data_IF_183780992928
#
_entry.id   IF_183780992928
#
_cell.length_a   1.000
_cell.length_b   1.000
_cell.length_c   1.000
_cell.angle_alpha   90.00
_cell.angle_beta   90.00
_cell.angle_gamma   90.00
#
_symmetry.space_group_name_H-M   'P 1'
#
loop_
_entity.id
_entity.type
_entity.pdbx_description
1 polymer ?
#
# COMPACT_ATOMS: atom_id res chain seq x y z
N UNK A 1 -13.98 4.51 -47.90
CA UNK A 1 -12.44 5.31 -47.31
C UNK A 1 -13.41 6.33 -46.91
N UNK A 2 -14.05 6.47 -45.67
CA UNK A 2 -14.44 8.04 -45.19
C UNK A 2 -13.75 8.39 -43.64
N UNK A 3 -12.91 9.44 -43.84
CA UNK A 3 -11.83 9.92 -42.78
C UNK A 3 -13.03 10.72 -42.03
N UNK A 4 -13.63 10.06 -40.70
CA UNK A 4 -14.41 10.40 -39.33
C UNK A 4 -13.50 11.18 -39.01
N UNK A 5 -13.63 12.62 -39.23
CA UNK A 5 -12.94 14.21 -38.38
C UNK A 5 -13.26 13.81 -36.78
N UNK A 6 -11.87 13.36 -36.32
CA UNK A 6 -12.20 13.68 -34.87
C UNK A 6 -12.25 14.64 -34.43
N UNK A 7 -13.19 15.09 -33.33
CA UNK A 7 -13.25 16.70 -32.80
C UNK A 7 -12.58 17.15 -32.41
N UNK A 8 -11.33 18.60 -32.53
CA UNK A 8 -10.71 19.07 -32.00
C UNK A 8 -10.34 18.56 -30.28
N UNK A 9 -9.01 17.76 -30.10
CA UNK A 9 -8.70 17.46 -29.14
C UNK A 9 -8.17 19.19 -28.56
N UNK A 10 -8.48 19.25 -26.81
CA UNK A 10 -8.46 20.93 -26.79
C UNK A 10 -6.60 20.87 -26.37
N UNK A 11 -6.43 21.88 -26.74
CA UNK A 11 -5.24 22.40 -26.64
C UNK A 11 -4.46 21.77 -25.22
N UNK A 12 -3.82 21.42 -25.14
CA UNK A 12 -3.39 20.61 -24.02
C UNK A 12 -3.58 19.62 -22.95
N UNK A 13 -5.27 18.91 -23.56
CA UNK A 13 -5.67 17.81 -22.82
C UNK A 13 -4.92 16.89 -22.83
N UNK A 14 -5.60 15.55 -22.83
CA UNK A 14 -4.86 14.10 -23.25
C UNK A 14 -3.96 13.87 -23.99
N UNK A 15 -2.96 13.63 -24.53
CA UNK A 15 -2.43 13.13 -25.85
C UNK A 15 -2.84 11.65 -26.62
N UNK A 16 -3.79 12.14 -27.42
CA UNK A 16 -4.80 11.23 -28.19
C UNK A 16 -5.82 10.82 -27.44
N UNK A 17 -6.94 11.40 -27.71
CA UNK A 17 -8.27 11.14 -27.56
C UNK A 17 -9.30 9.64 -28.30
N UNK A 18 -8.49 9.14 -29.08
CA UNK A 18 -9.25 8.12 -30.08
C UNK A 18 -9.17 6.50 -29.30
N UNK A 19 -9.74 6.55 -28.61
CA UNK A 19 -9.96 4.80 -27.74
C UNK A 19 -9.15 4.40 -27.37
N UNK A 20 -9.00 4.85 -26.08
CA UNK A 20 -7.74 4.43 -25.13
C UNK A 20 -8.49 3.22 -24.15
N UNK A 21 -8.11 1.77 -24.12
CA UNK A 21 -8.47 0.70 -23.24
C UNK A 21 -9.19 1.07 -22.19
N UNK A 22 -10.12 0.23 -21.72
CA UNK A 22 -10.68 0.41 -20.03
C UNK A 22 -9.55 -0.15 -19.42
N UNK A 23 -9.25 0.96 -18.24
CA UNK A 23 -8.36 -0.24 -17.10
C UNK A 23 -9.35 -1.26 -16.61
N UNK A 24 -8.61 -2.39 -16.52
CA UNK A 24 -8.99 -3.75 -15.95
C UNK A 24 -10.52 -4.03 -16.69
N UNK A 25 -9.80 -4.27 -17.81
CA UNK A 25 -11.30 -4.48 -19.00
C UNK A 25 -12.47 -5.48 -18.79
N UNK A 26 -11.86 -6.45 -17.56
CA UNK A 26 -12.21 -8.07 -17.66
C UNK A 26 -12.93 -7.73 -16.35
N UNK A 27 -13.02 -6.20 -15.35
CA UNK A 27 -13.67 -6.12 -14.23
C UNK A 27 -14.33 -4.16 -14.33
N UNK A 28 -14.03 -3.94 -15.36
CA UNK A 28 -14.87 -2.67 -15.51
C UNK A 28 -16.40 -2.38 -15.51
N UNK A 29 -16.78 -1.46 -14.56
CA UNK A 29 -17.78 -1.06 -14.31
C UNK A 29 -19.05 -3.02 -14.19
N UNK A 30 -17.88 -3.90 -13.55
CA UNK A 30 -18.77 -5.02 -13.55
C UNK A 30 -19.97 -5.10 -11.95
N UNK A 31 -19.31 -4.32 -10.90
CA UNK A 31 -19.96 -3.72 -10.11
C UNK A 31 -21.62 -3.25 -10.07
N UNK A 32 -22.75 -3.33 -10.14
CA UNK A 32 -23.97 -2.54 -10.06
C UNK A 32 -24.03 -2.08 -9.02
N UNK A 33 -24.24 -0.42 -8.53
CA UNK A 33 -24.29 0.26 -7.69
C UNK A 33 -25.76 0.60 -8.39
N UNK A 34 -26.40 0.62 -6.83
CA UNK A 34 -28.42 0.81 -7.02
C UNK A 34 -28.33 2.39 -6.67
N UNK A 35 -29.11 2.83 -8.04
CA UNK A 35 -29.56 3.98 -7.90
C UNK A 35 -30.63 4.69 -6.97
N UNK A 36 -31.22 3.96 -6.05
CA UNK A 36 -32.04 4.05 -5.12
C UNK A 36 -31.70 3.03 -3.76
N UNK A 37 -31.69 3.73 -2.41
CA UNK A 37 -32.00 3.24 -1.75
C UNK A 37 -31.82 3.98 -0.27
N UNK A 38 -31.50 2.93 0.60
CA UNK A 38 -31.44 4.00 2.29
C UNK A 38 -29.67 3.83 2.13
N UNK A 39 -28.76 4.69 2.60
CA UNK A 39 -27.37 5.64 2.56
C UNK A 39 -26.49 4.30 2.87
N UNK A 40 -26.62 3.20 3.99
CA UNK A 40 -25.87 2.21 4.66
C UNK A 40 -25.50 1.07 2.97
N UNK A 41 -27.07 0.92 2.02
CA UNK A 41 -26.60 -0.08 1.25
C UNK A 41 -25.96 0.67 0.14
N UNK A 42 -26.14 1.12 0.03
CA UNK A 42 -25.19 2.09 -1.33
C UNK A 42 -23.37 1.99 -0.52
N UNK A 43 -23.81 2.58 0.57
CA UNK A 43 -22.60 2.19 0.89
C UNK A 43 -21.74 0.76 1.05
N UNK A 44 -22.72 -0.20 1.27
CA UNK A 44 -22.17 -1.54 1.31
C UNK A 44 -21.74 -1.85 -0.41
N UNK A 45 -22.64 -1.04 -1.04
CA UNK A 45 -21.99 -1.55 -2.84
C UNK A 45 -20.53 -0.36 -3.75
N UNK A 46 -21.04 0.51 -3.01
CA UNK A 46 -19.20 1.05 -3.57
C UNK A 46 -18.19 0.68 -2.02
N UNK A 47 -18.39 -0.04 -0.68
CA UNK A 47 -17.50 -0.74 0.06
C UNK A 47 -16.30 -1.47 -1.02
N UNK A 48 -15.38 -1.64 -0.90
CA UNK A 48 -14.67 -2.66 -1.55
C UNK A 48 -12.93 -2.32 -2.10
N UNK A 49 -13.08 -1.31 -3.27
CA UNK A 49 -11.89 -0.77 -3.34
C UNK A 49 -10.85 -0.09 -2.41
N UNK A 50 -11.30 1.00 -1.40
CA UNK A 50 -10.79 1.15 -0.34
C UNK A 50 -9.95 0.13 0.51
N UNK A 51 -10.65 -1.16 1.01
CA UNK A 51 -10.45 -2.24 1.79
C UNK A 51 -9.35 -2.49 0.93
N UNK A 52 -9.30 -3.12 -0.49
CA UNK A 52 -8.17 -3.93 -1.24
C UNK A 52 -7.34 -2.60 -1.02
N UNK A 53 -7.36 -1.51 -0.95
CA UNK A 53 -6.23 -0.41 -0.98
C UNK A 53 -5.38 -0.37 0.36
N UNK A 54 -6.35 -0.28 1.57
CA UNK A 54 -5.50 -0.16 2.92
C UNK A 54 -5.24 -1.02 3.38
N UNK A 55 -4.89 -2.52 2.56
CA UNK A 55 -4.48 -3.46 2.93
C UNK A 55 -2.95 -3.97 2.23
N UNK A 56 -2.34 -3.03 1.70
CA UNK A 56 -0.78 -2.84 1.00
C UNK A 56 -0.73 -2.26 2.46
N UNK A 57 -1.24 -1.38 2.81
CA UNK A 57 -0.71 -0.28 3.87
C UNK A 57 -0.96 -1.37 5.68
N UNK A 58 -0.89 -2.39 5.42
CA UNK A 58 -0.71 -3.51 6.36
C UNK A 58 -0.06 -4.37 6.57
N UNK A 59 0.92 -4.15 5.54
CA UNK A 59 1.86 -5.51 4.63
C UNK A 59 3.25 -5.78 5.99
N UNK A 60 3.98 -6.53 5.81
CA UNK A 60 4.97 -6.87 6.91
C UNK A 60 6.55 -5.85 6.61
N UNK A 61 6.56 -5.28 5.76
CA UNK A 61 7.02 -4.25 5.18
C UNK A 61 6.68 -2.70 6.60
N UNK A 62 5.49 -2.91 6.83
CA UNK A 62 5.54 -1.67 7.35
C UNK A 62 5.59 -2.03 9.13
N UNK A 63 5.33 -3.51 9.03
CA UNK A 63 5.17 -4.22 10.40
C UNK A 63 7.06 -3.65 11.11
N UNK A 64 8.09 -4.38 10.07
CA UNK A 64 9.11 -3.71 10.97
C UNK A 64 9.52 -2.33 11.26
N UNK A 65 9.34 -1.45 10.92
CA UNK A 65 9.10 -0.04 10.76
C UNK A 65 8.52 0.30 12.54
N UNK A 66 6.98 -0.16 12.35
CA UNK A 66 6.80 -0.01 13.56
C UNK A 66 7.20 -0.92 15.14
N UNK A 67 7.36 -2.09 14.60
CA UNK A 67 8.05 -2.65 15.43
C UNK A 67 9.45 -1.93 16.65
N UNK A 68 10.44 -1.63 15.35
CA UNK A 68 11.60 -0.60 15.51
C UNK A 68 11.51 0.16 15.65
N UNK A 69 10.29 1.56 15.78
CA UNK A 69 9.64 2.31 16.17
C UNK A 69 9.13 2.43 17.67
N UNK A 70 8.19 1.32 17.88
CA UNK A 70 7.87 0.90 19.27
C UNK A 70 8.62 0.81 20.19
N UNK A 71 9.24 -0.14 19.87
CA UNK A 71 10.83 -0.97 21.02
C UNK A 71 11.91 0.30 20.97
N UNK A 72 11.95 0.88 20.33
CA UNK A 72 13.47 2.11 20.15
C UNK A 72 12.61 3.14 21.15
N UNK A 73 11.67 3.56 20.80
CA UNK A 73 11.07 5.06 21.03
C UNK A 73 9.76 5.27 21.92
N UNK A 74 9.11 4.07 22.42
CA UNK A 74 7.84 4.22 22.50
C UNK A 74 7.07 4.75 21.80
N UNK A 75 6.12 5.34 22.41
CA UNK A 75 4.96 5.88 21.79
C UNK A 75 5.00 6.97 21.12
N UNK A 76 6.11 7.25 20.96
CA UNK A 76 6.11 9.17 20.28
C UNK A 76 6.62 8.97 18.82
N UNK A 77 6.39 8.06 18.07
CA UNK A 77 6.56 7.86 16.20
C UNK A 77 4.69 7.06 16.16
N UNK A 78 4.05 7.25 17.01
CA UNK A 78 2.49 7.15 16.81
C UNK A 78 1.89 8.71 16.14
N UNK A 79 2.49 9.79 16.68
CA UNK A 79 2.46 11.19 15.26
C UNK A 79 2.50 10.85 14.33
N UNK A 80 3.84 9.78 13.79
CA UNK A 80 4.23 10.11 12.35
C UNK A 80 3.71 9.02 11.93
N UNK A 81 3.04 8.12 12.05
CA UNK A 81 1.73 7.28 12.03
C UNK A 81 0.79 7.70 11.18
N UNK A 82 0.61 8.83 11.97
CA UNK A 82 -0.49 9.24 12.01
C UNK A 82 -0.38 10.46 11.00
N UNK A 83 0.65 11.05 10.90
CA UNK A 83 0.73 12.19 9.91
C UNK A 83 0.75 11.30 8.87
N UNK A 84 1.58 10.20 8.43
CA UNK A 84 1.74 9.34 7.57
C UNK A 84 0.70 9.20 6.88
N UNK A 85 -0.19 8.74 7.81
CA UNK A 85 -1.74 8.05 7.05
C UNK A 85 -2.51 9.06 7.00
N UNK A 86 -2.71 10.30 7.10
CA UNK A 86 -3.06 11.47 6.49
C UNK A 86 -2.87 12.04 5.28
N UNK A 87 -1.77 11.34 5.21
CA UNK A 87 -1.10 11.72 4.15
C UNK A 87 -1.56 11.19 2.88
N UNK A 88 -1.65 9.48 3.22
CA UNK A 88 -2.06 8.72 2.22
C UNK A 88 -3.89 8.56 1.75
N UNK A 89 -4.51 8.71 2.82
CA UNK A 89 -5.77 9.26 2.65
C UNK A 89 -5.71 10.67 1.88
N UNK A 90 -5.12 11.51 1.71
CA UNK A 90 -5.04 12.84 0.85
C UNK A 90 -4.59 12.15 -0.55
N UNK A 91 -3.30 11.76 -0.64
CA UNK A 91 -3.05 10.75 -2.00
C UNK A 91 -4.26 9.66 -2.43
N UNK A 92 -4.71 9.39 -1.64
CA UNK A 92 -5.80 8.28 -2.08
C UNK A 92 -7.30 8.34 -2.74
N UNK A 93 -7.57 9.54 -2.01
CA UNK A 93 -8.57 10.63 -2.37
C UNK A 93 -8.35 10.98 -3.71
N UNK A 94 -6.90 11.76 -4.19
CA UNK A 94 -6.71 12.03 -5.18
C UNK A 94 -6.42 11.21 -6.75
N UNK A 95 -5.70 10.01 -6.11
CA UNK A 95 -5.99 8.74 -7.01
C UNK A 95 -7.40 8.37 -7.22
N UNK A 96 -8.29 8.12 -6.59
CA UNK A 96 -9.82 7.95 -6.81
C UNK A 96 -10.43 8.86 -7.67
N UNK A 97 -10.21 9.93 -7.20
CA UNK A 97 -10.78 10.91 -8.06
C UNK A 97 -10.38 11.14 -9.39
N UNK A 98 -8.99 11.14 -9.63
CA UNK A 98 -7.74 10.69 -10.76
C UNK A 98 -8.86 9.84 -11.92
N UNK A 99 -9.19 8.74 -11.36
CA UNK A 99 -9.59 7.02 -12.29
C UNK A 99 -11.47 7.79 -12.57
N UNK A 100 -11.76 8.26 -11.51
CA UNK A 100 -13.77 7.98 -11.62
C UNK A 100 -13.55 9.94 -12.22
N UNK A 101 -12.81 10.82 -12.14
CA UNK A 101 -13.34 12.32 -13.28
C UNK A 101 -12.62 11.61 -14.84
N UNK A 102 -11.80 10.99 -14.86
CA UNK A 102 -11.16 10.61 -16.24
C UNK A 102 -11.57 9.26 -16.90
N UNK A 103 -11.79 8.27 -16.20
CA UNK A 103 -11.91 6.83 -16.81
C UNK A 103 -10.19 6.56 -17.50
N UNK A 104 -9.60 7.04 -16.72
CA UNK A 104 -8.27 6.40 -16.96
C UNK A 104 -7.48 6.29 -15.55
N UNK A 105 -7.08 5.03 -15.44
CA UNK A 105 -5.66 5.07 -13.97
C UNK A 105 -4.67 5.85 -14.41
N UNK A 106 -4.01 5.89 -13.33
CA UNK A 106 -2.46 6.44 -13.06
C UNK A 106 -1.86 6.72 -14.39
N UNK A 107 -1.28 4.83 -14.92
CA UNK A 107 -0.36 4.76 -15.63
C UNK A 107 -0.48 5.07 -16.76
N UNK A 108 -1.96 5.28 -17.21
CA UNK A 108 -2.89 5.27 -18.63
C UNK A 108 -2.58 7.12 -18.86
N UNK A 109 -2.63 7.61 -17.75
CA UNK A 109 -2.69 8.94 -17.49
C UNK A 109 -0.90 9.57 -17.63
N UNK A 110 0.06 9.30 -17.40
CA UNK A 110 1.35 9.06 -17.76
C UNK A 110 1.82 8.86 -19.03
N UNK A 111 0.94 8.04 -19.52
CA UNK A 111 1.03 7.12 -21.16
C UNK A 111 0.74 8.15 -22.20
N UNK A 112 -0.44 8.91 -21.49
CA UNK A 112 -1.00 10.12 -22.46
C UNK A 112 -0.31 11.48 -22.45
N UNK A 113 0.13 11.46 -21.97
CA UNK A 113 1.00 12.72 -20.95
C UNK A 113 2.83 12.53 -21.66
N UNK A 114 3.06 12.07 -20.92
CA UNK A 114 5.05 11.90 -21.18
C UNK A 114 5.47 11.29 -22.54
N UNK A 115 6.15 11.78 -22.89
CA UNK A 115 7.28 11.22 -23.69
C UNK A 115 7.62 9.45 -23.83
N UNK A 116 7.37 8.82 -24.71
CA UNK A 116 7.83 7.07 -24.52
C UNK A 116 9.37 7.07 -23.84
N UNK A 117 10.27 7.82 -23.59
CA UNK A 117 11.47 7.50 -23.04
C UNK A 117 10.91 7.91 -21.12
N UNK A 118 10.46 8.88 -20.96
CA UNK A 118 9.66 8.86 -19.41
C UNK A 118 8.61 8.41 -19.28
N UNK A 119 7.69 7.79 -19.92
CA UNK A 119 6.89 6.71 -19.69
C UNK A 119 7.68 5.18 -19.52
N UNK A 120 8.50 5.18 -20.06
CA UNK A 120 9.30 3.81 -19.72
C UNK A 120 10.61 3.90 -18.52
N UNK A 121 10.81 4.47 -18.03
CA UNK A 121 11.11 5.28 -16.99
C UNK A 121 10.24 4.98 -15.79
N UNK A 122 9.20 5.26 -15.60
CA UNK A 122 8.18 5.38 -15.00
C UNK A 122 7.88 4.22 -14.90
N UNK A 123 7.56 3.54 -15.76
CA UNK A 123 6.98 1.90 -15.88
C UNK A 123 8.57 1.10 -15.11
N UNK A 124 9.85 1.22 -15.20
CA UNK A 124 10.33 0.19 -14.75
C UNK A 124 10.96 0.90 -13.37
N UNK A 125 10.47 2.00 -12.92
CA UNK A 125 10.61 2.33 -11.56
C UNK A 125 9.38 1.69 -10.74
N UNK A 126 8.56 1.73 -11.53
CA UNK A 126 7.19 1.48 -10.62
C UNK A 126 7.35 -0.28 -10.75
N UNK A 127 7.26 -0.96 -11.48
CA UNK A 127 7.84 -2.81 -11.73
C UNK A 127 9.04 -2.90 -10.61
N UNK A 128 10.27 -2.17 -10.60
CA UNK A 128 10.92 -2.38 -9.43
C UNK A 128 10.62 -2.10 -8.50
N UNK A 129 9.35 -1.23 -7.88
CA UNK A 129 8.77 -0.82 -6.67
C UNK A 129 7.85 -2.13 -6.07
N UNK A 130 7.00 -2.99 -7.26
CA UNK A 130 6.49 -3.82 -7.03
C UNK A 130 6.95 -4.95 -6.88
N UNK A 131 8.12 -5.54 -7.55
CA UNK A 131 8.88 -6.46 -7.16
C UNK A 131 9.34 -6.51 -5.64
N UNK A 132 9.86 -4.84 -5.34
CA UNK A 132 10.37 -4.84 -3.78
C UNK A 132 9.44 -5.40 -2.78
N UNK A 133 8.18 -4.74 -3.22
CA UNK A 133 6.96 -4.82 -2.46
C UNK A 133 7.10 -6.72 -2.52
N UNK A 134 6.75 -7.66 -3.40
CA UNK A 134 6.46 -9.04 -3.77
C UNK A 134 7.19 -9.32 -3.04
N UNK A 135 8.82 -8.78 -3.03
CA UNK A 135 10.00 -9.81 -2.10
C UNK A 135 9.39 -9.46 -0.48
N UNK A 136 8.91 -8.25 -0.03
CA UNK A 136 8.97 -7.50 1.43
C UNK A 136 7.52 -9.01 1.74
N UNK A 137 6.83 -9.06 1.23
CA UNK A 137 5.74 -10.21 0.97
C UNK A 137 6.10 -11.95 1.30
N UNK A 138 6.96 -11.97 0.61
CA UNK A 138 7.77 -13.57 0.42
C UNK A 138 8.89 -13.46 1.85
N UNK A 139 9.30 -12.88 2.29
CA UNK A 139 9.75 -12.79 3.14
C UNK A 139 8.84 -13.21 4.25
N UNK A 140 8.18 -11.94 4.65
CA UNK A 140 7.17 -12.00 5.45
C UNK A 140 6.21 -13.56 5.45
N UNK A 141 5.94 -13.97 4.86
CA UNK A 141 5.08 -15.21 4.23
C UNK A 141 6.06 -16.20 5.11
N UNK A 142 7.32 -16.57 4.57
CA UNK A 142 8.33 -17.19 5.07
C UNK A 142 8.59 -17.46 6.50
N UNK A 143 8.96 -15.92 7.01
CA UNK A 143 8.80 -15.46 8.44
C UNK A 143 8.11 -16.49 8.94
N UNK A 144 6.79 -16.25 8.96
CA UNK A 144 5.38 -16.70 9.49
C UNK A 144 5.12 -17.83 9.66
N UNK A 145 5.57 -18.86 8.32
CA UNK A 145 5.23 -20.21 8.35
C UNK A 145 7.03 -20.84 9.10
N UNK A 146 7.87 -19.88 9.09
CA UNK A 146 8.77 -20.99 9.76
C UNK A 146 8.56 -20.94 11.42
N UNK A 147 7.55 -19.63 11.79
CA UNK A 147 7.31 -19.68 13.20
C UNK A 147 6.26 -20.04 13.53
N UNK A 148 5.25 -20.86 12.82
CA UNK A 148 3.69 -21.68 12.81
C UNK A 148 4.18 -22.71 12.87
N UNK A 149 5.05 -23.45 11.81
CA UNK A 149 4.64 -24.75 11.74
C UNK A 149 6.93 -25.52 11.51
N UNK A 150 7.58 -24.55 11.77
CA UNK A 150 9.48 -24.45 12.09
C UNK A 150 9.63 -24.43 10.69
N UNK A 151 9.13 -24.64 9.56
CA UNK A 151 9.71 -24.55 8.24
C UNK A 151 10.72 -23.68 7.71
N UNK A 152 11.98 -23.98 6.95
CA UNK A 152 13.04 -23.15 6.97
C UNK A 152 12.75 -22.57 5.93
N UNK A 153 13.56 -21.15 6.14
CA UNK A 153 13.22 -20.01 5.26
C UNK A 153 13.28 -19.96 4.05
N UNK A 154 14.09 -21.06 3.33
CA UNK A 154 14.03 -21.25 1.86
C UNK A 154 12.50 -22.31 1.03
N UNK A 155 11.98 -23.44 2.03
CA UNK A 155 10.93 -23.64 2.25
C UNK A 155 9.89 -23.12 2.23
N UNK A 156 10.01 -22.06 3.15
CA UNK A 156 8.78 -20.81 3.57
C UNK A 156 8.65 -19.97 2.60
N UNK A 157 9.33 -19.33 1.63
CA UNK A 157 9.84 -18.65 0.62
C UNK A 157 9.32 -19.63 -1.37
N UNK A 158 9.38 -20.74 -1.06
CA UNK A 158 9.17 -21.87 -1.81
C UNK A 158 7.63 -22.42 -1.99
N UNK A 159 7.15 -22.74 -0.48
CA UNK A 159 5.67 -22.44 -0.44
C UNK A 159 4.50 -21.24 -0.62
N UNK A 160 5.20 -19.87 -0.52
CA UNK A 160 5.21 -18.71 -0.43
C UNK A 160 4.71 -18.54 -2.82
N UNK A 161 5.70 -19.27 -3.17
CA UNK A 161 5.19 -19.44 -4.92
C UNK A 161 4.08 -20.12 -4.89
N UNK A 162 3.13 -20.58 -4.20
CA UNK A 162 2.73 -21.25 -4.50
C UNK A 162 0.68 -20.24 -3.66
N UNK A 163 1.07 -19.25 -3.33
CA UNK A 163 0.01 -18.11 -3.00
C UNK A 163 -0.29 -17.69 -4.60
N UNK A 164 0.66 -18.27 -5.76
CA UNK A 164 0.13 -17.70 -6.81
C UNK A 164 -1.40 -18.39 -7.52
N UNK A 165 -0.90 -19.49 -7.29
CA UNK A 165 -2.00 -20.68 -7.32
C UNK A 165 -3.68 -20.00 -6.55
N UNK A 166 -3.31 -19.94 -5.70
CA UNK A 166 -4.46 -19.11 -4.69
C UNK A 166 -5.06 -18.10 -5.38
N UNK A 167 -3.87 -17.37 -5.52
CA UNK A 167 -4.33 -15.75 -6.06
C UNK A 167 -5.30 -15.84 -7.71
N UNK A 168 -5.16 -16.79 -8.74
CA UNK A 168 -5.24 -17.81 -10.00
C UNK A 168 -7.22 -18.48 -9.34
N UNK A 169 -6.95 -18.77 -8.34
CA UNK A 169 -7.98 -19.72 -7.92
C UNK A 169 -9.42 -18.45 -7.43
N UNK A 170 -9.02 -17.75 -7.03
CA UNK A 170 -9.61 -16.04 -6.48
C UNK A 170 -10.29 -15.16 -7.80
N UNK A 171 -9.36 -15.13 -8.29
CA UNK A 171 -9.71 -14.33 -9.35
C UNK A 171 -10.99 -15.31 -10.32
N UNK A 172 -10.58 -16.30 -10.63
CA UNK A 172 -11.91 -17.49 -11.59
C UNK A 172 -12.88 -17.18 -10.77
N UNK A 173 -13.46 -16.97 -9.11
CA UNK A 173 -14.53 -16.44 -8.56
C UNK A 173 -15.24 -15.49 -8.70
N UNK A 174 -14.26 -14.23 -9.17
CA UNK A 174 -15.10 -13.06 -9.59
C UNK A 174 -14.56 -11.99 -8.28
N UNK A 175 -14.74 -10.87 -8.43
CA UNK A 175 -14.36 -9.32 -7.81
C UNK A 175 -15.08 -9.13 -6.31
N UNK A 176 -16.10 -9.85 -5.69
CA UNK A 176 -16.66 -9.61 -5.00
C UNK A 176 -16.29 -10.72 -3.81
N UNK A 177 -16.02 -11.81 -4.51
CA UNK A 177 -15.14 -12.68 -3.45
C UNK A 177 -13.56 -12.57 -3.11
N UNK A 178 -12.98 -12.11 -4.37
CA UNK A 178 -11.63 -11.12 -3.83
C UNK A 178 -11.81 -10.20 -2.37
N UNK A 179 -12.57 -9.14 -2.76
CA UNK A 179 -13.39 -8.12 -1.96
C UNK A 179 -13.48 -9.01 -0.32
N UNK A 180 -14.27 -9.87 -0.10
CA UNK A 180 -14.38 -10.16 0.85
C UNK A 180 -13.45 -11.39 1.63
N UNK A 181 -12.71 -12.41 0.87
CA UNK A 181 -11.55 -12.63 1.22
C UNK A 181 -10.44 -11.87 1.77
N UNK A 182 -9.98 -10.78 1.37
CA UNK A 182 -9.55 -9.24 1.76
C UNK A 182 -9.86 -9.08 3.34
N UNK A 183 -11.15 -8.73 3.48
CA UNK A 183 -12.23 -8.15 4.16
C UNK A 183 -11.52 -9.14 5.39
N UNK A 184 -11.95 -10.60 4.98
CA UNK A 184 -11.61 -11.52 6.37
C UNK A 184 -10.47 -11.85 6.48
N UNK A 185 -9.58 -11.62 5.94
CA UNK A 185 -8.02 -11.36 6.20
C UNK A 185 -7.47 -10.38 7.68
N UNK A 186 -8.31 -9.44 6.80
CA UNK A 186 -8.28 -7.88 7.80
C UNK A 186 -8.95 -8.25 9.05
N UNK A 187 -9.83 -8.78 9.33
CA UNK A 187 -10.51 -8.79 10.48
C UNK A 187 -9.76 -10.20 11.43
N UNK A 188 -9.30 -10.92 10.88
CA UNK A 188 -8.20 -11.69 11.17
C UNK A 188 -6.80 -11.33 12.18
N UNK A 189 -6.41 -10.10 11.50
CA UNK A 189 -5.32 -9.23 11.50
C UNK A 189 -5.70 -8.69 12.64
N UNK A 190 -7.10 -7.41 12.64
CA UNK A 190 -7.36 -6.83 13.77
C UNK A 190 -7.91 -7.45 15.03
N UNK A 191 -8.58 -8.95 15.14
CA UNK A 191 -8.55 -9.23 16.16
C UNK A 191 -7.51 -9.97 16.91
N UNK A 192 -6.44 -10.13 16.03
CA UNK A 192 -4.85 -10.98 16.78
C UNK A 192 -4.54 -9.57 17.48
N UNK A 193 -3.98 -8.28 16.62
CA UNK A 193 -3.76 -7.07 17.62
C UNK A 193 -5.03 -7.01 18.87
N UNK A 194 -5.42 -6.48 18.58
CA UNK A 194 -6.79 -6.06 19.60
C UNK A 194 -7.09 -7.19 20.92
N UNK A 195 -6.86 -8.67 20.62
CA UNK A 195 -6.46 -9.21 21.81
C UNK A 195 -4.78 -9.20 22.56
N UNK A 196 -3.62 -9.15 21.49
CA UNK A 196 -2.57 -9.01 22.61
C UNK A 196 -2.57 -7.33 23.08
N UNK A 197 -2.92 -6.17 22.36
CA UNK A 197 -3.37 -4.83 23.03
C UNK A 197 -4.04 -5.13 24.35
N UNK A 198 -4.86 -5.86 24.38
CA UNK A 198 -6.15 -5.98 25.31
C UNK A 198 -4.94 -7.03 26.81
N UNK A 199 -4.06 -7.92 26.19
CA UNK A 199 -2.85 -8.48 27.04
C UNK A 199 -2.01 -7.38 27.23
N UNK A 200 -1.59 -6.57 26.87
CA UNK A 200 -0.90 -5.60 26.95
C UNK A 200 -0.88 -4.31 28.36
N UNK A 201 -2.13 -4.24 27.52
CA UNK A 201 -2.73 -3.59 29.19
C UNK A 201 -1.73 -1.85 29.03
N UNK A 202 -2.16 -1.22 27.74
CA UNK A 202 -0.87 -0.15 27.54
C UNK A 202 -1.70 1.32 28.37
N UNK A 203 -0.85 2.07 28.74
CA UNK A 203 -1.37 3.31 29.59
C UNK A 203 -2.06 4.39 28.80
N UNK A 204 -3.27 4.08 28.51
CA UNK A 204 -4.21 5.24 27.52
C UNK A 204 -3.58 6.55 27.25
N UNK A 205 -2.91 7.21 28.33
CA UNK A 205 -3.10 8.50 28.60
C UNK A 205 -1.52 8.63 27.68
N UNK A 206 -0.49 7.48 28.06
CA UNK A 206 0.97 8.00 27.12
C UNK A 206 0.74 7.23 25.42
N UNK A 207 -0.25 6.63 25.22
CA UNK A 207 -0.79 6.34 23.75
C UNK A 207 -1.54 7.69 22.96
N UNK A 208 -2.20 8.11 24.02
CA UNK A 208 -2.51 8.99 23.59
C UNK A 208 -1.87 10.60 22.90
N UNK A 209 -0.70 10.55 24.40
CA UNK A 209 0.29 11.39 24.68
C UNK A 209 1.45 11.54 23.28
N UNK A 210 1.57 10.06 22.73
CA UNK A 210 2.03 9.91 21.23
C UNK A 210 1.62 10.37 20.14
N UNK A 211 0.53 10.40 19.88
CA UNK A 211 -0.33 11.02 19.00
C UNK A 211 0.31 12.65 18.68
N UNK A 212 0.61 13.37 19.56
CA UNK A 212 1.03 14.80 19.63
C UNK A 212 2.76 14.61 19.18
N UNK A 213 2.96 16.02 18.53
CA UNK A 213 4.41 15.28 17.51
C UNK A 213 5.30 15.79 18.46
N UNK A 214 6.54 15.15 18.66
CA UNK A 214 7.28 15.53 19.53
C UNK A 214 8.68 16.52 18.42
N UNK A 215 9.59 17.12 18.87
CA UNK A 215 10.12 17.87 18.29
C UNK A 215 11.65 17.00 17.84
N UNK A 216 11.90 16.05 18.72
CA UNK A 216 12.68 14.82 18.94
C UNK A 216 13.03 14.19 17.48
N UNK A 217 11.87 13.94 17.41
CA UNK A 217 11.22 13.05 15.48
C UNK A 217 12.67 14.11 14.69
N UNK A 218 12.59 14.95 14.45
CA UNK A 218 13.58 15.34 14.02
C UNK A 218 14.92 16.11 14.37
N UNK A 219 15.11 15.99 15.53
CA UNK A 219 16.30 16.52 15.66
C UNK A 219 17.44 15.04 16.09
N UNK A 220 16.80 13.75 16.32
CA UNK A 220 17.25 12.74 16.69
C UNK A 220 17.74 12.11 15.20
N UNK A 221 18.72 11.64 14.57
CA UNK A 221 18.87 11.25 13.66
C UNK A 221 18.49 9.86 13.12
N UNK A 222 18.51 8.75 14.13
CA UNK A 222 17.83 7.62 14.49
C UNK A 222 16.37 7.27 14.28
N UNK A 223 15.76 8.61 15.14
CA UNK A 223 14.00 8.78 15.16
C UNK A 223 13.94 8.98 13.99
N UNK A 224 14.53 10.02 13.24
CA UNK A 224 14.04 10.42 11.71
C UNK A 224 14.24 9.28 10.80
N UNK A 225 15.10 8.86 10.90
CA UNK A 225 15.84 7.65 10.24
C UNK A 225 14.50 6.69 10.49
N UNK A 226 13.91 6.35 11.34
CA UNK A 226 12.63 4.76 11.57
C UNK A 226 10.83 6.03 11.22
N UNK A 227 11.26 7.33 11.14
CA UNK A 227 10.04 8.44 11.02
C UNK A 227 10.23 8.60 9.76
N UNK A 228 11.39 8.46 8.28
CA UNK A 228 10.95 7.82 7.00
C UNK A 228 10.75 6.95 7.10
N UNK A 229 11.21 5.71 7.56
CA UNK A 229 10.81 4.27 7.02
C UNK A 229 9.40 4.25 7.03
N UNK A 230 8.67 4.73 8.69
CA UNK A 230 7.17 4.66 8.56
C UNK A 230 6.39 5.47 7.18
N UNK A 231 6.82 6.97 7.18
CA UNK A 231 6.23 7.79 5.83
C UNK A 231 6.64 6.81 4.32
N UNK A 232 7.71 6.55 4.15
CA UNK A 232 7.65 5.69 3.31
C UNK A 232 6.98 4.28 2.65
N UNK A 233 6.91 3.75 3.88
CA UNK A 233 6.63 2.18 4.06
C UNK A 233 4.89 2.57 3.94
N UNK A 234 4.14 3.36 4.61
CA UNK A 234 2.77 3.59 4.62
C UNK A 234 2.69 3.92 2.96
N UNK A 235 3.18 5.00 2.83
CA UNK A 235 2.73 5.76 1.06
C UNK A 235 3.04 4.94 -0.14
N UNK A 236 2.61 3.73 -0.38
CA UNK A 236 3.20 2.81 -1.14
C UNK A 236 2.85 3.46 -2.62
N UNK A 237 3.23 3.51 -3.71
CA UNK A 237 3.45 4.13 -5.17
C UNK A 237 1.94 3.30 -5.99
N UNK A 238 2.39 2.04 -5.47
CA UNK A 238 1.82 1.14 -6.59
C UNK A 238 0.20 0.94 -6.25
N UNK A 239 0.11 1.42 -4.70
CA UNK A 239 -1.44 1.63 -4.28
C UNK A 239 -2.04 2.86 -4.81
N UNK A 240 -1.55 3.73 -5.38
CA UNK A 240 -2.20 5.00 -6.08
C UNK A 240 -2.55 4.55 -7.55
N UNK A 241 -1.85 3.32 -8.34
CA UNK A 241 -1.95 3.16 -9.41
C UNK A 241 -3.06 2.45 -9.22
N UNK A 242 -2.95 1.13 -8.61
CA UNK A 242 -4.10 0.42 -8.02
C UNK A 242 -5.43 1.00 -8.00
N UNK A 243 -5.57 2.27 -7.01
CA UNK A 243 -6.86 2.46 -6.04
C UNK A 243 -7.34 3.69 -7.84
N UNK A 244 -6.36 4.02 -8.50
CA UNK A 244 -7.11 4.72 -9.63
C UNK A 244 -7.67 3.79 -10.66
N UNK A 245 -7.66 2.84 -10.62
CA UNK A 245 -8.27 1.64 -11.43
C UNK A 245 -9.43 1.06 -10.63
N UNK A 246 -9.27 0.28 -9.44
CA UNK A 246 -10.00 -0.10 -8.76
C UNK A 246 -11.69 0.29 -8.80
N UNK A 247 -11.31 2.04 -8.41
CA UNK A 247 -12.31 2.44 -8.59
C UNK A 247 -13.75 2.32 -9.56
N UNK A 248 -13.08 2.29 -10.76
CA UNK A 248 -13.76 2.04 -11.99
C UNK A 248 -14.16 0.95 -12.28
N UNK A 249 -14.10 -0.24 -11.51
CA UNK A 249 -14.92 -1.26 -11.45
C UNK A 249 -16.48 -0.97 -10.85
N UNK A 250 -16.41 0.17 -10.49
CA UNK A 250 -18.22 0.31 -10.04
C UNK A 250 -18.74 0.97 -10.94
N UNK A 251 -19.94 0.38 -11.55
CA UNK A 251 -20.92 1.17 -12.68
C UNK A 251 -21.78 1.79 -12.00
N UNK A 252 -21.18 3.36 -11.91
CA UNK A 252 -22.03 4.33 -12.08
C UNK A 252 -22.24 5.28 -13.13
N UNK A 253 -23.21 6.49 -13.28
CA UNK A 253 -23.75 7.03 -14.36
C UNK A 253 -22.68 7.98 -14.77
N UNK A 254 -21.75 8.07 -15.91
CA UNK A 254 -21.13 8.57 -16.41
C UNK A 254 -21.55 10.45 -16.64
N UNK A 255 -22.16 10.29 -15.94
CA UNK A 255 -22.74 12.32 -16.09
C UNK A 255 -21.85 12.60 -14.36
N UNK A 256 -22.16 14.21 -14.79
CA UNK A 256 -21.66 14.90 -14.24
C UNK A 256 -22.01 14.75 -12.64
N UNK A 257 -22.71 14.90 -12.17
CA UNK A 257 -23.65 14.21 -10.58
C UNK A 257 -23.02 12.95 -10.49
N UNK A 258 -23.11 11.80 -11.67
CA UNK A 258 -22.83 10.49 -11.13
C UNK A 258 -21.59 10.11 -10.57
N UNK A 259 -20.57 10.76 -10.99
CA UNK A 259 -19.26 11.12 -10.98
C UNK A 259 -18.85 12.10 -9.28
N UNK A 260 -19.69 13.07 -9.37
CA UNK A 260 -19.60 13.36 -7.70
C UNK A 260 -19.79 12.66 -6.67
N UNK A 261 -21.11 11.50 -7.41
CA UNK A 261 -21.57 10.65 -5.98
C UNK A 261 -20.43 9.76 -6.29
N UNK A 262 -20.17 9.31 -6.73
CA UNK A 262 -19.37 8.20 -7.22
C UNK A 262 -17.44 8.94 -6.16
N UNK A 263 -17.33 10.13 -6.48
CA UNK A 263 -16.13 10.65 -6.04
C UNK A 263 -15.89 10.55 -4.61
N UNK A 264 -17.56 10.90 -4.12
CA UNK A 264 -17.47 11.04 -2.48
C UNK A 264 -17.71 10.04 -1.92
N UNK A 265 -18.52 8.89 -2.53
CA UNK A 265 -18.51 7.42 -2.33
C UNK A 265 -17.24 6.56 -2.16
N UNK A 266 -15.98 7.20 -3.13
CA UNK A 266 -14.82 6.35 -3.12
C UNK A 266 -13.68 6.64 -1.81
N UNK A 267 -14.24 8.04 -1.80
CA UNK A 267 -13.38 9.18 -0.82
C UNK A 267 -13.42 8.53 0.37
N UNK A 268 -15.23 8.34 0.81
CA UNK A 268 -15.40 7.85 2.07
C UNK A 268 -14.78 6.71 2.44
N UNK A 269 -15.02 5.81 1.49
CA UNK A 269 -14.92 4.42 1.32
C UNK A 269 -13.17 3.99 1.86
N UNK A 270 -11.95 4.69 1.60
CA UNK A 270 -11.24 4.68 1.28
C UNK A 270 -10.37 5.15 2.87
N UNK A 271 -11.25 6.70 2.80
CA UNK A 271 -11.05 7.39 4.20
C UNK A 271 -11.18 6.36 5.64
N UNK A 272 -12.29 4.93 5.50
CA UNK A 272 -13.08 4.41 6.62
C UNK A 272 -11.74 2.98 6.34
N UNK A 273 -11.35 2.95 5.46
CA UNK A 273 -10.55 1.57 5.25
C UNK A 273 -9.06 2.11 6.06
N UNK A 274 -8.61 3.36 5.10
CA UNK A 274 -7.42 3.35 5.81
C UNK A 274 -7.00 4.42 7.20
N UNK A 275 -8.43 4.86 7.56
CA UNK A 275 -7.95 4.63 8.79
C UNK A 275 -8.27 3.38 10.36
N UNK A 276 -8.97 2.42 8.98
CA UNK A 276 -8.35 1.07 10.65
C UNK A 276 -6.90 0.56 10.00
N UNK A 277 -6.13 1.02 8.62
CA UNK A 277 -4.80 0.81 8.61
C UNK A 277 -4.37 1.66 9.89
N UNK A 278 -4.26 2.54 10.26
CA UNK A 278 -3.87 3.50 10.96
C UNK A 278 -4.15 2.56 12.47
N UNK A 279 -4.96 2.03 12.77
CA UNK A 279 -5.32 1.31 13.88
C UNK A 279 -4.36 0.11 13.89
N UNK A 280 -4.20 -0.11 12.85
CA UNK A 280 -3.27 -1.92 12.95
C UNK A 280 -1.92 -1.08 13.23
N UNK A 281 -1.41 -0.17 12.70
CA UNK A 281 0.12 0.42 12.77
C UNK A 281 -0.09 1.05 13.68
N UNK A 282 -0.35 1.53 14.38
CA UNK A 282 -0.58 2.40 15.83
C UNK A 282 -0.94 1.10 16.97
N UNK A 283 -1.45 0.01 17.12
CA UNK A 283 -1.55 -1.07 17.29
C UNK A 283 -0.23 -1.89 17.31
N UNK A 284 0.47 -2.28 16.24
CA UNK A 284 1.74 -2.89 16.36
C UNK A 284 2.70 -1.66 17.10
N UNK A 285 3.11 -0.80 16.99
CA UNK A 285 3.78 0.43 17.66
C UNK A 285 3.41 0.05 19.11
N UNK A 286 2.13 0.55 19.31
CA UNK A 286 1.91 -0.19 20.53
C UNK A 286 2.08 -0.89 21.29
N UNK A 287 2.28 -1.99 21.01
CA UNK A 287 2.45 -3.29 21.20
C UNK A 287 3.94 -3.52 21.35
N UNK A 288 4.60 -3.22 20.25
CA UNK A 288 6.06 -2.84 20.71
C UNK A 288 6.68 -1.75 22.06
N UNK A 289 5.97 -1.04 21.97
CA UNK A 289 6.16 -0.30 23.09
C UNK A 289 5.92 -0.56 24.55
N UNK A 290 5.03 -1.23 24.52
CA UNK A 290 4.26 -1.70 26.22
C UNK A 290 5.00 -2.97 26.20
N UNK A 291 5.00 -3.82 25.78
CA UNK A 291 6.39 -5.12 25.98
C UNK A 291 7.86 -5.14 25.99
N UNK A 292 8.39 -4.05 24.89
CA UNK A 292 9.62 -4.41 24.48
C UNK A 292 10.08 -3.40 25.17
N UNK A 293 10.05 -2.04 24.48
CA UNK A 293 10.52 -0.93 25.26
C UNK A 293 10.29 -0.64 26.77
N UNK A 294 9.41 -0.74 27.37
CA UNK A 294 9.18 -1.27 28.93
C UNK A 294 10.17 -2.16 29.05
N UNK A 295 10.36 -3.22 29.18
CA UNK A 295 11.12 -4.12 29.85
C UNK A 295 12.49 -4.20 29.05
N UNK A 296 13.20 -2.93 28.35
CA UNK A 296 14.32 -2.54 28.53
C UNK A 296 15.02 -3.23 27.06
N UNK A 297 14.64 -4.04 26.07
CA UNK A 297 14.70 -4.93 24.85
C UNK A 297 14.50 -3.39 24.03
N UNK A 298 15.11 -2.57 24.02
CA UNK A 298 14.85 -1.45 23.11
C UNK A 298 15.52 -2.01 21.24
N UNK A 299 16.48 -2.90 21.29
CA UNK A 299 16.97 -3.72 20.33
C UNK A 299 16.55 -4.59 19.13
N UNK A 300 14.78 -4.83 20.11
CA UNK A 300 13.89 -5.55 19.03
C UNK A 300 13.39 -4.52 17.89
N UNK A 301 14.06 -5.21 16.77
CA UNK A 301 13.86 -4.60 15.43
C UNK A 301 13.71 -5.88 14.50
N UNK A 302 13.46 -7.28 14.47
CA UNK A 302 13.32 -8.19 13.82
C UNK A 302 12.07 -8.93 14.50
N UNK A 303 10.84 -8.87 13.32
CA UNK A 303 10.09 -9.96 13.33
C UNK A 303 9.96 -11.24 13.86
N UNK A 304 11.01 -12.20 13.65
CA UNK A 304 11.68 -13.18 14.82
C UNK A 304 11.77 -13.17 16.07
N UNK A 305 12.26 -11.85 16.57
CA UNK A 305 12.71 -11.76 17.88
C UNK A 305 11.08 -11.40 18.87
N UNK A 306 10.24 -10.63 17.96
CA UNK A 306 9.47 -9.94 18.22
C UNK A 306 8.29 -11.35 18.87
N UNK A 307 8.23 -12.47 17.85
CA UNK A 307 7.46 -13.61 18.13
C UNK A 307 8.04 -14.22 19.60
N UNK A 308 9.21 -14.12 19.26
CA UNK A 308 9.99 -15.03 20.61
C UNK A 308 9.74 -14.42 21.78
N UNK A 309 9.81 -13.21 21.69
CA UNK A 309 9.50 -12.11 23.25
C UNK A 309 8.33 -11.74 23.40
N UNK A 310 7.30 -11.84 22.21
CA UNK A 310 5.70 -11.66 22.71
C UNK A 310 5.14 -12.73 23.84
N UNK A 311 5.63 -13.90 24.02
CA UNK A 311 4.01 -14.40 24.49
C UNK A 311 5.11 -14.99 25.75
N UNK A 312 6.42 -14.59 26.51
CA UNK A 312 6.89 -14.39 27.63
C UNK A 312 6.57 -13.14 28.39
N UNK A 313 6.44 -12.15 27.37
CA UNK A 313 6.47 -10.83 27.93
C UNK A 313 4.86 -10.06 28.30
N UNK A 314 4.46 -10.60 27.10
CA UNK A 314 2.98 -10.66 27.37
C UNK A 314 2.02 -11.37 28.51
N UNK A 315 2.69 -12.29 29.23
CA UNK A 315 2.08 -13.63 29.63
C UNK A 315 1.07 -14.26 29.29
N UNK A 316 1.01 -14.53 28.07
CA UNK A 316 -0.04 -14.82 27.39
C UNK A 316 0.53 -15.75 26.28
N UNK A 317 0.64 -16.95 26.65
CA UNK A 317 1.30 -18.30 25.96
C UNK A 317 0.21 -18.34 24.21
N UNK A 318 -0.28 -17.97 24.13
CA UNK A 318 -0.62 -17.52 22.46
C UNK A 318 -0.45 -16.60 21.60
N UNK A 319 0.20 -15.45 22.05
CA UNK A 319 0.57 -14.28 21.96
C UNK A 319 1.91 -14.36 20.68
N UNK A 320 2.51 -14.94 20.75
CA UNK A 320 3.36 -15.01 19.66
C UNK A 320 2.63 -16.12 17.96
N UNK A 321 1.86 -17.02 18.54
CA UNK A 321 0.74 -17.66 17.56
C UNK A 321 -0.31 -16.68 16.54
N UNK A 322 -0.82 -15.79 17.48
CA UNK A 322 -1.29 -14.72 17.40
C UNK A 322 -0.92 -13.96 16.25
N UNK A 323 0.15 -13.07 16.80
CA UNK A 323 1.19 -12.55 16.20
C UNK A 323 1.53 -13.08 14.41
N UNK A 324 2.16 -14.44 14.51
CA UNK A 324 2.77 -15.11 13.21
C UNK A 324 1.59 -15.27 12.35
N UNK A 325 0.45 -15.40 13.12
CA UNK A 325 -1.33 -15.63 12.29
C UNK A 325 -1.62 -14.45 11.65
N UNK A 326 -1.29 -13.40 12.11
CA UNK A 326 -1.45 -12.05 11.79
C UNK A 326 -0.75 -11.82 10.52
N UNK A 327 0.69 -12.03 10.87
CA UNK A 327 1.58 -11.79 9.48
C UNK A 327 1.84 -12.60 8.56
N UNK A 328 1.43 -14.12 8.91
CA UNK A 328 0.54 -14.51 7.38
C UNK A 328 -0.77 -13.68 6.66
N UNK A 329 -1.04 -13.80 7.50
CA UNK A 329 -2.71 -13.13 7.08
C UNK A 329 -2.29 -11.64 6.05
N UNK A 330 -1.47 -11.31 6.67
CA UNK A 330 -0.62 -10.14 5.70
C UNK A 330 -0.34 -10.08 4.94
N UNK A 331 1.11 -11.23 4.89
CA UNK A 331 1.46 -11.60 3.58
C UNK A 331 0.45 -11.98 2.28
N UNK A 332 -0.13 -12.91 2.70
CA UNK A 332 -1.26 -13.25 2.00
C UNK A 332 -2.22 -12.12 0.90
N UNK A 333 -2.21 -10.96 2.12
CA UNK A 333 -3.33 -10.01 1.51
C UNK A 333 -3.01 -9.25 0.29
N UNK A 334 -1.35 -9.10 0.83
CA UNK A 334 -0.47 -7.71 0.08
C UNK A 334 -0.09 -8.44 -1.53
N UNK A 335 -0.68 -10.01 -1.63
CA UNK A 335 -0.35 -10.42 -2.78
C UNK A 335 -1.46 -10.24 -3.81
N UNK A 336 -2.29 -9.97 -3.11
CA UNK A 336 -3.79 -9.85 -4.28
C UNK A 336 -3.37 -8.12 -4.58
N UNK A 337 -3.18 -7.25 -3.79
CA UNK A 337 -2.69 -5.93 -4.25
C UNK A 337 -1.70 -5.92 -5.51
N UNK A 338 -0.44 -6.23 -4.65
CA UNK A 338 0.55 -6.41 -5.70
C UNK A 338 0.54 -6.96 -7.28
N UNK A 339 -0.58 -8.17 -7.53
CA UNK A 339 -0.51 -8.53 -8.75
C UNK A 339 -1.71 -7.64 -9.53
N UNK A 340 -2.45 -7.35 -8.94
CA UNK A 340 -3.53 -6.08 -9.70
C UNK A 340 -2.59 -5.00 -10.24
N UNK A 341 -2.27 -4.39 -9.45
CA UNK A 341 -1.33 -3.15 -9.45
C UNK A 341 -0.31 -3.24 -10.62
N UNK A 342 0.06 -4.54 -10.71
CA UNK A 342 1.24 -4.78 -11.63
C UNK A 342 0.58 -5.11 -12.98
N UNK A 343 -0.71 -5.33 -12.86
CA UNK A 343 -1.36 -5.87 -14.34
C UNK A 343 -2.07 -4.18 -14.54
N UNK A 344 -2.39 -3.30 -13.72
CA UNK A 344 -2.60 -2.25 -14.27
C UNK A 344 -1.16 -1.07 -14.57
N UNK A 345 -0.03 -1.27 -14.36
CA UNK A 345 1.34 -0.74 -14.57
C UNK A 345 1.78 -1.08 -15.82
N UNK A 346 1.07 -2.43 -16.08
CA UNK A 346 1.78 -3.42 -17.51
C UNK A 346 0.74 -2.45 -18.38
N UNK A 347 -0.27 -2.90 -18.07
CA UNK A 347 -1.50 -2.40 -19.29
C UNK A 347 -1.37 -0.67 -19.72
N UNK A 348 -1.15 0.07 -18.41
CA UNK A 348 -1.23 1.42 -18.39
C UNK A 348 -0.11 2.10 -19.49
N UNK A 349 1.41 1.70 -18.67
CA UNK A 349 2.31 1.75 -19.08
C UNK A 349 2.99 1.74 -20.80
N UNK A 350 3.04 0.32 -20.65
CA UNK A 350 3.18 -0.46 -21.76
C UNK A 350 1.71 -0.63 -22.92
N UNK A 351 0.82 -1.01 -22.54
CA UNK A 351 -0.21 -1.03 -23.84
C UNK A 351 -0.03 -2.71 -23.90
N UNK A 352 0.75 -3.42 -22.77
CA UNK A 352 1.13 -4.92 -22.91
C UNK A 352 -0.34 -5.77 -22.21
N UNK A 353 -0.73 -6.84 -22.89
CA UNK A 353 -1.93 -7.95 -22.20
C UNK A 353 -1.27 -9.08 -22.19
N UNK A 354 -0.50 -8.97 -20.56
CA UNK A 354 -0.22 -10.59 -20.24
C UNK A 354 -0.99 -11.37 -19.72
N UNK A 355 -1.17 -12.46 -20.18
CA UNK A 355 -2.34 -13.41 -18.64
C UNK A 355 -1.71 -12.92 -17.13
N UNK A 356 -2.63 -13.26 -16.31
CA UNK A 356 -2.59 -12.72 -14.55
C UNK A 356 -1.51 -13.84 -14.12
N UNK A 357 -1.82 -15.35 -14.90
CA UNK A 357 -1.00 -16.30 -14.14
C UNK A 357 0.84 -16.05 -14.81
N UNK A 358 0.49 -15.67 -15.97
CA UNK A 358 1.97 -15.29 -16.20
C UNK A 358 3.04 -14.08 -15.72
N UNK A 359 2.29 -13.09 -15.75
CA UNK A 359 2.53 -12.01 -14.95
C UNK A 359 2.48 -12.05 -13.00
N UNK A 360 2.07 -12.98 -12.74
CA UNK A 360 2.17 -13.28 -11.73
C UNK A 360 3.57 -14.25 -11.51
N UNK A 361 3.65 -15.43 -12.08
CA UNK A 361 4.21 -16.29 -11.99
C UNK A 361 5.91 -15.22 -12.12
N UNK A 362 6.33 -15.01 -13.04
CA UNK A 362 6.88 -13.77 -13.36
C UNK A 362 7.47 -12.66 -12.15
N UNK A 363 6.81 -12.36 -11.62
CA UNK A 363 6.77 -11.19 -10.91
C UNK A 363 7.51 -11.91 -9.38
N UNK A 364 6.57 -13.14 -9.21
CA UNK A 364 6.82 -13.71 -8.17
C UNK A 364 8.27 -14.76 -8.33
N UNK A 365 8.68 -15.42 -9.29
CA UNK A 365 10.43 -15.72 -9.68
C UNK A 365 11.22 -14.82 -9.77
N UNK A 366 10.89 -13.42 -9.86
CA UNK A 366 12.12 -12.45 -9.71
C UNK A 366 12.25 -12.09 -8.38
N UNK A 367 11.15 -11.96 -7.09
CA UNK A 367 11.17 -11.56 -6.03
C UNK A 367 11.41 -13.02 -5.27
N UNK A 368 11.33 -14.21 -5.52
CA UNK A 368 11.58 -15.21 -4.74
C UNK A 368 13.40 -15.61 -4.86
N UNK A 369 13.95 -14.95 -6.11
CA UNK A 369 15.66 -15.64 -6.42
C UNK A 369 16.16 -15.14 -5.49
N UNK A 370 16.62 -13.83 -5.43
CA UNK A 370 17.21 -12.58 -4.26
C UNK A 370 16.76 -13.32 -2.84
N UNK A 371 15.28 -13.66 -2.51
CA UNK A 371 15.17 -14.47 -1.22
C UNK A 371 16.08 -15.69 -0.82
N UNK A 372 15.93 -16.21 -1.52
CA UNK A 372 16.50 -17.96 -1.52
C UNK A 372 17.69 -17.64 -1.65
N UNK A 373 18.50 -16.64 -2.33
CA UNK A 373 20.14 -16.66 -2.86
C UNK A 373 20.44 -15.80 -1.07
N UNK A 374 19.97 -14.76 -0.55
CA UNK A 374 20.34 -14.41 0.69
C UNK A 374 19.79 -15.14 1.95
N UNK A 375 19.06 -15.78 1.59
CA UNK A 375 18.30 -16.80 3.04
C UNK A 375 19.61 -18.20 2.57
N UNK A 376 20.25 -18.38 1.66
CA UNK A 376 21.49 -19.55 1.40
C UNK A 376 22.84 -18.71 1.92
N UNK A 377 23.25 -17.59 2.10
CA UNK A 377 24.67 -17.15 1.54
C UNK A 377 24.77 -16.40 3.05
N UNK A 378 23.59 -15.81 3.87
CA UNK A 378 23.40 -14.98 5.07
C UNK A 378 22.84 -15.26 6.01
N UNK A 379 21.50 -16.57 5.77
CA UNK A 379 20.99 -16.63 6.67
C UNK A 379 19.50 -14.99 6.86
N UNK A 380 19.00 -15.32 8.12
CA UNK A 380 18.20 -14.73 8.99
C UNK A 380 18.22 -13.34 8.95
N UNK A 381 19.71 -12.51 9.33
CA UNK A 381 19.61 -11.10 8.90
C UNK A 381 19.83 -10.94 7.91
N UNK A 382 20.29 -11.51 6.87
CA UNK A 382 20.55 -11.20 5.03
C UNK A 382 18.96 -10.92 4.92
N UNK A 383 18.27 -12.27 5.08
CA UNK A 383 16.59 -11.46 4.82
C UNK A 383 16.20 -10.50 5.43
N UNK A 384 16.67 -10.31 6.85
CA UNK A 384 15.88 -8.77 7.32
C UNK A 384 16.15 -7.68 6.80
N UNK A 385 17.75 -7.59 6.72
CA UNK A 385 18.33 -6.25 5.59
C UNK A 385 17.74 -6.55 4.34
N UNK A 386 17.17 -7.07 3.55
CA UNK A 386 16.50 -7.46 2.38
C UNK A 386 15.71 -6.97 2.07
N UNK A 387 14.66 -6.93 3.41
CA UNK A 387 13.43 -6.47 4.08
C UNK A 387 12.99 -5.09 3.94
N UNK A 388 14.81 -4.63 4.74
CA UNK A 388 14.53 -2.82 5.27
C UNK A 388 14.75 -2.50 2.93
N UNK A 389 15.69 -3.11 2.65
CA UNK A 389 16.32 -2.31 1.29
C UNK A 389 14.66 -2.46 0.65
N UNK A 390 13.85 -3.62 0.50
CA UNK A 390 12.97 -2.86 -0.41
C UNK A 390 12.21 -2.12 -0.23
N UNK A 391 11.99 -1.57 1.32
CA UNK A 391 11.21 -0.28 1.75
C UNK A 391 12.03 0.73 1.03
N UNK A 392 13.21 0.88 0.97
CA UNK A 392 14.16 2.28 0.28
C UNK A 392 13.62 1.94 -0.73
N UNK A 393 13.67 1.34 -1.96
CA UNK A 393 12.93 1.03 -3.27
C UNK A 393 11.69 1.52 -3.57
N UNK A 394 10.55 1.12 -2.67
CA UNK A 394 9.41 1.86 -2.22
C UNK A 394 9.49 3.55 -2.41
N UNK A 395 10.30 3.86 -1.24
CA UNK A 395 10.25 5.03 -1.12
C UNK A 395 11.09 6.40 -2.17
N UNK A 396 12.12 5.43 -2.87
CA UNK A 396 12.72 6.20 -4.28
C UNK A 396 11.85 6.07 -5.03
N UNK A 397 10.55 5.35 -5.22
CA UNK A 397 9.42 5.33 -6.30
C UNK A 397 8.60 6.22 -6.35
N UNK A 398 8.43 6.58 -4.74
CA UNK A 398 6.98 7.60 -4.95
C UNK A 398 7.02 9.10 -5.20
N UNK A 399 8.23 9.77 -4.99
CA UNK A 399 7.83 11.03 -6.04
C UNK A 399 7.51 10.70 -7.01
N UNK A 400 7.52 9.52 -7.69
CA UNK A 400 7.94 9.57 -9.53
C UNK A 400 6.26 9.25 -9.57
N UNK A 401 5.61 8.37 -8.58
CA UNK A 401 3.75 8.65 -9.04
C UNK A 401 3.03 9.60 -7.92
N UNK A 402 3.38 10.09 -7.34
CA UNK A 402 2.90 11.21 -6.78
C UNK A 402 2.93 12.65 -7.30
N UNK A 403 4.23 13.26 -8.00
CA UNK A 403 4.29 14.02 -8.57
C UNK A 403 3.26 14.21 -9.80
N UNK A 404 3.04 13.06 -10.53
CA UNK A 404 2.14 13.05 -11.49
C UNK A 404 0.54 13.12 -11.12
N UNK A 405 0.53 12.69 -10.39
CA UNK A 405 -0.79 12.21 -10.13
C UNK A 405 -1.33 13.90 -9.62
N UNK A 406 -0.50 14.68 -8.56
CA UNK A 406 -1.03 15.87 -8.14
C UNK A 406 -0.82 16.83 -9.28
N UNK A 407 -0.60 16.79 -10.07
CA UNK A 407 0.14 17.19 -11.50
C UNK A 407 -1.26 17.26 -12.31
N UNK A 408 -2.18 15.81 -12.80
CA UNK A 408 -2.64 15.47 -13.01
C UNK A 408 -4.47 16.26 -12.32
N UNK A 409 -4.32 16.12 -11.42
CA UNK A 409 -5.89 16.33 -10.58
C UNK A 409 -5.62 18.16 -10.35
N UNK A 410 -4.77 18.75 -10.57
CA UNK A 410 -4.60 20.24 -10.90
C UNK A 410 -5.21 20.52 -11.83
N UNK A 411 -5.07 20.04 -13.23
CA UNK A 411 -5.11 20.63 -14.52
C UNK A 411 -6.77 20.37 -14.70
N UNK A 412 -7.37 21.81 -15.15
CA UNK A 412 -8.72 22.05 -15.27
C UNK A 412 -8.71 21.57 -17.16
N UNK A 413 -7.69 21.41 -17.70
CA UNK A 413 -7.92 21.07 -18.83
C UNK A 413 -8.00 19.61 -19.02
N UNK A 414 -8.00 19.11 -17.90
CA UNK A 414 -7.69 17.13 -17.86
C UNK A 414 -8.92 16.58 -17.08
N UNK A 415 -9.25 17.31 -16.60
CA UNK A 415 -10.18 17.19 -15.13
C UNK A 415 -11.38 17.76 -15.39
N UNK A 416 -11.58 18.95 -16.09
CA UNK A 416 -12.90 20.10 -16.44
C UNK A 416 -12.92 19.96 -15.24
N UNK A 417 -14.37 19.45 -14.72
CA UNK A 417 -15.57 20.26 -13.18
C UNK A 417 -14.91 19.90 -12.26
N UNK A 418 -14.15 18.81 -12.43
CA UNK A 418 -13.51 17.80 -11.37
C UNK A 418 -12.16 18.48 -10.52
N UNK A 419 -11.48 19.46 -11.81
CA UNK A 419 -10.42 19.40 -10.86
C UNK A 419 -10.22 20.17 -8.89
N UNK A 420 -8.93 19.79 -8.46
CA UNK A 420 -8.57 19.77 -7.04
C UNK A 420 -9.02 22.09 -7.25
N UNK A 421 -9.72 21.82 -6.03
CA UNK A 421 -9.51 23.36 -5.21
C UNK A 421 -8.07 23.49 -5.16
N UNK A 422 -8.17 24.86 -4.78
CA UNK A 422 -6.14 25.59 -4.35
C UNK A 422 -6.33 24.91 -3.29
N UNK A 423 -6.55 25.06 -1.92
CA UNK A 423 -6.27 24.54 -1.13
C UNK A 423 -5.66 23.25 -0.81
N UNK A 424 -6.72 22.08 -1.25
CA UNK A 424 -6.33 20.98 -1.99
C UNK A 424 -4.86 20.79 -2.73
N UNK A 425 -4.92 21.42 -3.51
CA UNK A 425 -3.61 21.50 -4.48
C UNK A 425 -2.34 21.72 -3.56
N UNK A 426 -2.57 23.23 -2.54
CA UNK A 426 -1.37 23.53 -1.82
C UNK A 426 -1.28 21.88 -0.74
N UNK A 427 -2.08 21.82 -0.41
CA UNK A 427 -1.89 20.46 0.46
C UNK A 427 -0.73 19.72 0.49
N UNK A 428 -1.49 19.14 -1.28
CA UNK A 428 -0.70 17.75 -2.05
C UNK A 428 0.71 18.02 -2.36
N UNK A 429 0.79 19.62 -2.72
CA UNK A 429 2.14 19.65 -2.95
C UNK A 429 3.14 20.00 -1.79
N UNK A 430 2.54 20.48 -0.62
CA UNK A 430 3.49 20.18 0.77
C UNK A 430 3.67 18.97 0.89
N UNK A 431 2.83 17.56 0.42
CA UNK A 431 2.75 16.09 1.03
C UNK A 431 3.98 15.85 0.23
N UNK A 432 3.74 16.34 -1.30
CA UNK A 432 4.74 15.73 -2.60
C UNK A 432 6.18 16.08 -1.72
N UNK A 433 6.35 17.35 -1.52
CA UNK A 433 7.71 18.35 -0.99
C UNK A 433 8.18 17.81 -0.29
N UNK A 434 7.49 16.94 0.83
CA UNK A 434 8.08 16.27 1.94
C UNK A 434 8.39 15.07 1.73
N UNK A 435 7.41 14.28 1.05
CA UNK A 435 8.09 13.14 0.25
C UNK A 435 9.37 12.94 -0.16
N UNK A 436 9.07 14.22 -1.03
CA UNK A 436 10.95 14.09 -1.53
C UNK A 436 11.82 14.79 -0.92
N UNK A 437 11.46 15.26 -0.27
CA UNK A 437 12.91 15.90 0.66
C UNK A 437 13.32 14.63 1.38
N UNK A 438 12.43 13.88 2.33
CA UNK A 438 12.35 13.17 3.12
C UNK A 438 13.62 11.70 1.99
N UNK A 439 12.90 11.91 0.77
CA UNK A 439 13.23 11.01 -0.08
C UNK A 439 15.01 10.58 -0.43
N UNK A 440 15.11 12.21 -0.86
CA UNK A 440 16.37 12.87 -0.95
C UNK A 440 17.52 12.43 0.32
N UNK A 441 16.73 12.80 1.72
CA UNK A 441 17.63 12.81 2.71
C UNK A 441 18.03 10.93 2.81
N UNK A 442 16.73 10.55 3.27
CA UNK A 442 17.42 8.95 2.88
C UNK A 442 18.14 8.45 2.01
N UNK A 443 18.15 8.85 0.30
CA UNK A 443 18.86 8.35 -0.26
C UNK A 443 20.75 8.68 0.31
N UNK A 444 20.55 10.11 0.50
CA UNK A 444 22.07 10.85 1.06
C UNK A 444 22.30 9.99 1.72
N UNK A 445 21.62 9.58 3.65
CA UNK A 445 21.95 8.70 4.27
C UNK A 445 22.24 7.51 4.04
N UNK A 446 21.57 6.38 3.07
CA UNK A 446 22.00 5.20 2.67
C UNK A 446 23.12 5.44 2.02
N UNK A 447 23.52 6.31 1.19
CA UNK A 447 24.72 6.31 0.04
C UNK A 447 26.13 6.70 0.77
N UNK A 448 25.87 7.66 1.78
CA UNK A 448 27.10 8.54 2.73
C UNK A 448 27.34 7.56 3.60
N UNK A 449 26.04 7.09 4.46
CA UNK A 449 26.74 5.95 5.62
C UNK A 449 26.61 6.92 6.93
N UNK A 450 25.58 8.11 6.79
CA UNK A 450 26.28 8.98 8.49
C UNK A 450 25.02 8.76 8.81
#
# INVERSE_FOLDING_TARGET
MSSVSVPDAVPGGWRGDAGHARSLPEVNATVAVPSTGVWWRRLLAFAGPGYLVSVGYMDPGNWATDLAGGSKFGYTLLSVILLSNLMAILLQALAARLGIATDRDLAQACRATYSRPVNLLLWLACEAAIIACDLAEVIGTAIALKLLFGIPLIGGALLAALDAFLLLLLMNRGFRFLEAFVIALLIVIAVCFVVQIAAAAPPVAAVIGGFMPSREIVSNPEMLYIAIGIIGATVMPHNLYLHSSIVQTRAYPRTEEGRRDAIKWATTDSTIALMLALFVNAAILVLAAATFHKSGHADVAEIDQAFELLSPLLGLGIASTLFAVALLASGLNSTVTATLAGQIVMQGFLDLKLPDWLQRLVTRGIAIVPVIVVAALYGESGTAQLLVFSQVVLSMQLPFAVIPLVRFVSDKRKMGAFAISMPVAVAAWIVAGLIVILNVKLLFDTLFGT
#
